data_IF_683763483569
#
_entry.id   IF_683763483569
#
_cell.length_a   1.000
_cell.length_b   1.000
_cell.length_c   1.000
_cell.angle_alpha   90.00
_cell.angle_beta   90.00
_cell.angle_gamma   90.00
#
_symmetry.space_group_name_H-M   'P 1'
#
loop_
_entity.id
_entity.type
_entity.pdbx_description
1 polymer ?
#
# COMPACT_ATOMS: atom_id res chain seq x y z
N UNK A 1 20.08 4.25 19.55
CA UNK A 1 19.67 3.91 18.31
C UNK A 1 19.83 4.98 17.16
N UNK A 2 20.59 5.25 16.52
CA UNK A 2 21.22 6.45 15.94
C UNK A 2 20.96 6.05 14.74
N UNK A 3 20.47 7.60 13.43
CA UNK A 3 20.46 6.73 12.44
C UNK A 3 21.67 7.21 11.52
N UNK A 4 22.15 6.24 10.40
CA UNK A 4 23.09 6.60 9.47
C UNK A 4 22.91 7.75 8.47
N UNK A 5 23.64 8.45 8.13
CA UNK A 5 23.26 10.28 7.33
C UNK A 5 23.05 9.75 6.39
N UNK A 6 22.90 8.36 5.22
CA UNK A 6 22.45 7.67 4.57
C UNK A 6 20.90 7.88 4.75
N UNK A 7 20.76 7.08 5.67
CA UNK A 7 18.91 6.93 6.40
C UNK A 7 18.19 8.54 6.64
N UNK A 8 19.14 9.42 6.81
CA UNK A 8 18.54 10.63 7.08
C UNK A 8 18.37 11.55 5.76
N UNK A 9 19.47 11.42 4.72
CA UNK A 9 19.53 11.72 3.39
C UNK A 9 18.39 11.52 2.76
N UNK A 10 18.11 9.69 2.73
CA UNK A 10 16.68 9.48 2.11
C UNK A 10 15.90 9.81 2.59
N UNK A 11 15.67 10.07 4.04
CA UNK A 11 14.24 10.60 4.81
C UNK A 11 14.22 11.98 3.85
N UNK A 12 15.08 12.77 3.64
CA UNK A 12 14.79 14.38 3.26
C UNK A 12 14.54 14.29 1.71
N UNK A 13 14.77 12.95 1.12
CA UNK A 13 14.16 13.20 -0.10
C UNK A 13 13.11 12.92 -0.65
N UNK A 14 12.70 12.10 0.24
CA UNK A 14 11.49 11.57 0.14
C UNK A 14 10.49 12.79 0.74
N UNK A 15 10.62 13.26 1.84
CA UNK A 15 10.03 14.66 2.06
C UNK A 15 10.17 15.54 1.20
N UNK A 16 10.93 15.70 0.63
CA UNK A 16 11.20 17.08 -0.83
C UNK A 16 10.29 16.43 -2.31
N UNK A 17 10.41 14.83 -2.18
CA UNK A 17 9.36 14.71 -3.14
C UNK A 17 7.73 15.20 -2.90
N UNK A 18 7.62 15.09 -2.33
CA UNK A 18 5.83 15.72 -1.41
C UNK A 18 5.64 17.11 -1.29
N UNK A 19 6.52 17.22 -0.52
CA UNK A 19 6.38 18.72 -0.79
C UNK A 19 6.51 19.82 -1.64
N UNK A 20 6.31 20.00 -2.98
CA UNK A 20 5.79 20.43 -3.91
C UNK A 20 6.37 21.58 -4.17
N UNK A 21 7.38 21.77 -3.45
CA UNK A 21 8.40 23.61 -3.72
C UNK A 21 7.66 24.47 -2.30
N UNK A 22 6.39 23.78 -1.52
CA UNK A 22 6.01 24.41 -0.29
C UNK A 22 6.85 24.93 1.40
N UNK A 23 7.05 25.91 1.58
CA UNK A 23 7.50 26.30 2.51
C UNK A 23 6.88 25.47 3.83
N UNK A 24 7.56 25.52 5.01
CA UNK A 24 6.83 25.39 6.88
C UNK A 24 5.83 24.25 6.98
N UNK A 25 4.60 24.94 7.29
CA UNK A 25 3.31 23.78 7.61
C UNK A 25 2.84 23.23 6.74
N UNK A 26 2.64 23.95 5.41
CA UNK A 26 2.00 23.56 4.27
C UNK A 26 2.90 22.73 3.54
N UNK A 27 4.15 22.85 3.35
CA UNK A 27 5.17 21.72 2.83
C UNK A 27 5.05 20.56 3.67
N UNK A 28 5.38 20.51 4.86
CA UNK A 28 5.75 19.64 5.85
C UNK A 28 4.30 18.36 6.52
N UNK A 29 3.26 19.21 5.85
CA UNK A 29 1.91 18.74 5.82
C UNK A 29 2.01 17.48 4.99
N UNK A 30 1.98 18.59 3.75
CA UNK A 30 2.01 17.57 2.38
C UNK A 30 2.99 16.37 2.46
N UNK A 31 4.26 16.62 2.91
CA UNK A 31 5.28 15.34 2.99
C UNK A 31 4.68 14.54 3.31
N UNK A 32 3.99 14.71 4.89
CA UNK A 32 3.43 13.63 5.46
C UNK A 32 2.04 12.59 4.60
N UNK A 33 1.37 13.35 4.44
CA UNK A 33 0.05 13.01 3.52
C UNK A 33 0.61 12.18 2.70
N UNK A 34 1.99 12.72 1.35
CA UNK A 34 2.58 12.13 0.24
C UNK A 34 3.18 10.62 1.24
N UNK A 35 3.70 10.38 2.10
CA UNK A 35 4.83 9.66 2.70
C UNK A 35 3.35 8.70 3.47
N UNK A 36 1.79 8.94 3.93
CA UNK A 36 1.39 7.85 4.21
C UNK A 36 0.36 7.26 3.32
N UNK A 37 0.51 7.96 2.35
CA UNK A 37 0.26 7.26 0.76
C UNK A 37 0.51 6.61 -0.13
N UNK A 38 1.92 6.62 0.47
CA UNK A 38 2.92 5.71 -0.35
C UNK A 38 2.81 4.85 0.10
N UNK A 39 3.35 4.70 2.00
CA UNK A 39 2.95 3.66 2.67
C UNK A 39 1.34 2.36 3.01
N UNK A 40 0.52 3.58 2.92
CA UNK A 40 -1.04 2.76 2.48
C UNK A 40 -0.90 2.05 1.08
N UNK A 41 -0.59 2.69 -0.06
CA UNK A 41 -0.02 2.09 -1.40
C UNK A 41 0.68 0.64 -1.05
N UNK A 42 1.56 0.66 -0.27
CA UNK A 42 2.67 -0.46 -0.06
C UNK A 42 1.58 -1.64 0.59
N UNK A 43 1.04 -1.19 1.46
CA UNK A 43 0.33 -2.23 2.75
C UNK A 43 -0.91 -2.87 1.44
N UNK A 44 -1.60 -2.04 0.96
CA UNK A 44 -2.69 -2.18 -0.07
C UNK A 44 -2.52 -3.52 -1.01
N UNK A 45 -1.19 -3.34 -1.98
CA UNK A 45 -0.53 -3.95 -2.88
C UNK A 45 -0.56 -5.44 -1.99
N UNK A 46 0.52 -5.82 -0.58
CA UNK A 46 0.41 -6.64 0.14
C UNK A 46 -1.00 -7.28 0.64
N UNK A 47 -1.64 -6.13 0.39
CA UNK A 47 -2.52 -7.26 1.20
C UNK A 47 -3.31 -7.79 -0.06
N UNK A 48 -4.02 -7.20 -1.14
CA UNK A 48 -4.22 -8.01 -2.03
C UNK A 48 -3.95 -9.10 -2.89
N UNK A 49 -2.12 -8.97 -2.49
CA UNK A 49 -1.40 -10.23 -3.07
C UNK A 49 -1.89 -11.17 -2.46
N UNK A 50 -2.21 -10.81 -0.84
CA UNK A 50 -2.39 -12.09 -0.13
C UNK A 50 -3.63 -12.11 0.11
N UNK A 51 -4.94 -11.86 -0.62
CA UNK A 51 -6.22 -12.12 -0.50
C UNK A 51 -6.59 -12.88 -2.14
N UNK A 52 -5.20 -12.65 -2.81
CA UNK A 52 -4.94 -13.54 -4.27
C UNK A 52 -4.74 -14.89 -4.31
N UNK A 53 -3.39 -14.86 -2.88
CA UNK A 53 -2.70 -15.85 -2.38
C UNK A 53 -3.51 -17.01 -1.43
N UNK A 54 -4.51 -16.46 -0.59
CA UNK A 54 -5.49 -17.23 0.22
C UNK A 54 -6.71 -17.78 -0.81
N UNK A 55 -7.02 -17.06 -1.93
CA UNK A 55 -8.10 -17.43 -2.70
C UNK A 55 -7.31 -19.01 -3.28
N UNK A 56 -6.14 -18.55 -3.77
CA UNK A 56 -5.50 -19.72 -4.52
C UNK A 56 -5.57 -21.04 -3.87
N UNK A 57 -5.30 -21.14 -2.10
CA UNK A 57 -4.98 -22.15 -1.10
C UNK A 57 -6.60 -21.99 -0.69
N UNK A 58 -7.49 -22.13 -1.41
CA UNK A 58 -8.61 -22.35 -0.99
C UNK A 58 -9.77 -21.35 -0.06
N UNK A 59 -9.45 -20.33 0.00
CA UNK A 59 -10.03 -19.86 1.05
C UNK A 59 -11.47 -19.13 0.16
N UNK A 60 -12.83 -19.39 0.80
CA UNK A 60 -13.60 -18.46 0.08
C UNK A 60 -14.00 -17.35 -0.32
N UNK A 61 -14.75 -16.57 -0.94
CA UNK A 61 -14.33 -15.34 -0.78
C UNK A 61 -15.04 -14.32 0.27
N UNK A 62 -15.98 -15.12 0.88
CA UNK A 62 -16.99 -14.86 2.33
C UNK A 62 -15.62 -14.93 3.41
N UNK A 63 -14.39 -15.59 3.56
CA UNK A 63 -13.85 -15.80 4.62
C UNK A 63 -12.37 -14.68 4.56
N UNK A 64 -12.68 -14.51 3.31
CA UNK A 64 -11.75 -13.25 2.89
C UNK A 64 -12.27 -11.87 2.97
N UNK A 65 -13.61 -11.76 2.78
CA UNK A 65 -13.77 -10.46 3.02
C UNK A 65 -13.81 -10.34 4.77
N UNK A 66 -14.55 -11.05 5.34
CA UNK A 66 -14.07 -10.84 6.76
C UNK A 66 -12.52 -10.81 7.40
N UNK A 67 -11.77 -11.65 6.83
CA UNK A 67 -10.37 -11.32 7.54
C UNK A 67 -9.87 -9.88 7.17
N UNK A 68 -10.34 -9.52 5.67
CA UNK A 68 -9.59 -8.20 4.97
C UNK A 68 -10.49 -7.50 5.83
N UNK A 69 -11.54 -6.97 5.86
CA UNK A 69 -12.83 -5.93 6.20
C UNK A 69 -13.27 -5.33 4.96
N UNK A 70 -13.26 -5.94 3.73
CA UNK A 70 -13.70 -5.90 2.77
C UNK A 70 -14.60 -6.12 1.95
N UNK A 71 -15.49 -5.36 1.46
CA UNK A 71 -16.78 -6.02 0.89
C UNK A 71 -16.66 -7.03 0.04
N UNK A 72 -17.90 -8.20 -0.07
CA UNK A 72 -17.72 -9.05 -1.04
C UNK A 72 -17.10 -8.70 -2.67
N UNK A 73 -17.58 -7.66 -3.09
CA UNK A 73 -17.24 -6.98 -4.65
C UNK A 73 -15.43 -6.56 -4.78
N UNK A 74 -15.38 -6.11 -3.75
CA UNK A 74 -14.08 -5.54 -3.84
C UNK A 74 -13.10 -7.27 -3.63
N UNK A 75 -13.46 -7.84 -3.38
CA UNK A 75 -12.51 -9.10 -3.05
C UNK A 75 -12.78 -10.20 -3.95
N UNK A 76 -14.19 -10.04 -4.62
CA UNK A 76 -14.22 -10.52 -5.82
C UNK A 76 -13.11 -9.97 -7.01
N UNK A 77 -13.03 -8.53 -6.74
CA UNK A 77 -12.40 -7.53 -8.09
C UNK A 77 -11.12 -8.10 -8.20
N UNK A 78 -10.47 -8.14 -6.53
CA UNK A 78 -8.83 -8.14 -6.47
C UNK A 78 -8.58 -9.91 -6.93
N UNK A 79 -9.51 -11.24 -6.75
CA UNK A 79 -9.23 -12.03 -7.09
C UNK A 79 -9.15 -12.29 -8.32
N UNK A 80 -9.92 -11.41 -9.36
CA UNK A 80 -10.48 -11.30 -10.54
C UNK A 80 -9.09 -11.12 -11.32
N UNK A 81 -8.72 -9.85 -10.94
CA UNK A 81 -7.50 -9.40 -11.18
C UNK A 81 -5.82 -9.92 -11.11
N UNK A 82 -6.29 -11.09 -10.87
CA UNK A 82 -5.11 -12.00 -10.58
C UNK A 82 -4.62 -12.00 -11.91
N UNK A 83 -3.01 -11.52 -12.25
CA UNK A 83 -2.23 -12.26 -13.39
C UNK A 83 -2.42 -13.52 -13.94
N UNK A 84 -1.46 -13.85 -12.43
CA UNK A 84 -1.58 -15.69 -12.90
C UNK A 84 -2.81 -16.65 -13.42
N UNK A 85 -3.40 -15.77 -13.47
CA UNK A 85 -5.36 -16.87 -13.68
C UNK A 85 -5.05 -16.57 -15.30
N UNK A 86 -4.48 -15.48 -16.21
CA UNK A 86 -4.54 -15.23 -17.17
C UNK A 86 -3.71 -15.95 -17.98
N UNK A 87 -3.12 -16.85 -17.61
CA UNK A 87 -2.08 -17.74 -18.08
C UNK A 87 -2.12 -19.54 -18.22
N UNK A 88 -2.84 -19.63 -17.63
CA UNK A 88 -3.60 -20.94 -17.41
C UNK A 88 -5.01 -21.05 -18.21
#
# INVERSE_FOLDING_TARGET
MSYTEAEVSAAIAAMEKYRSGLDHEVGAALAVVGLCAERAGKEIAIRDDMIRTAHRVGASLRQIAEASGLGRKTVTAIVEADPARARG
#
